data_IF_147934319150
#
_entry.id   IF_147934319150
#
_cell.length_a   1.000
_cell.length_b   1.000
_cell.length_c   1.000
_cell.angle_alpha   90.00
_cell.angle_beta   90.00
_cell.angle_gamma   90.00
#
_symmetry.space_group_name_H-M   'P 1'
#
loop_
_entity.id
_entity.type
_entity.pdbx_description
1 polymer ?
#
# COMPACT_ATOMS: atom_id res chain seq x y z
N UNK A 1 1.77 38.86 43.79
CA UNK A 1 3.33 38.44 43.13
C UNK A 1 3.56 37.08 43.11
N UNK A 2 3.62 36.53 41.87
CA UNK A 2 4.47 36.66 40.40
C UNK A 2 3.11 35.26 39.67
N UNK A 3 2.69 35.34 38.74
CA UNK A 3 2.29 34.13 38.09
C UNK A 3 3.42 33.69 37.49
N UNK A 4 3.92 33.05 37.48
CA UNK A 4 5.00 32.24 36.13
C UNK A 4 4.75 30.72 36.20
N UNK A 5 3.78 29.90 35.94
CA UNK A 5 3.43 28.45 35.55
C UNK A 5 3.00 28.29 34.07
N UNK A 6 3.36 29.40 33.33
CA UNK A 6 2.39 29.05 31.71
C UNK A 6 3.50 29.80 30.92
N UNK A 7 4.32 28.82 30.06
CA UNK A 7 4.39 28.51 28.94
C UNK A 7 4.57 27.34 28.24
N UNK A 8 4.38 26.11 29.36
CA UNK A 8 4.51 24.67 28.80
C UNK A 8 3.01 24.03 28.17
N UNK A 9 1.85 24.57 28.18
CA UNK A 9 0.73 23.81 27.48
C UNK A 9 0.26 24.67 26.30
N UNK A 10 1.21 24.96 25.75
CA UNK A 10 1.13 25.66 24.32
C UNK A 10 2.16 24.68 23.12
N UNK A 11 3.41 24.15 23.81
CA UNK A 11 3.92 23.43 22.77
C UNK A 11 3.00 21.68 22.21
N UNK A 12 1.79 21.48 22.92
CA UNK A 12 0.22 20.74 22.69
C UNK A 12 -0.79 21.86 21.68
N UNK A 13 0.08 23.18 21.22
CA UNK A 13 -1.29 23.75 20.84
C UNK A 13 -1.10 22.50 19.39
N UNK A 14 -2.00 21.77 19.73
CA UNK A 14 -2.87 20.90 18.27
C UNK A 14 -3.06 21.97 17.23
N UNK A 15 -1.83 22.32 16.53
CA UNK A 15 -2.27 22.41 14.92
C UNK A 15 -3.43 21.56 14.53
N UNK A 16 -4.31 22.03 13.76
CA UNK A 16 -5.39 21.06 13.37
C UNK A 16 -4.70 20.33 12.42
N UNK A 17 -4.42 18.98 13.27
CA UNK A 17 -3.93 17.95 12.68
C UNK A 17 -4.68 17.25 11.57
N UNK A 18 -6.25 17.72 11.52
CA UNK A 18 -6.71 17.10 10.55
C UNK A 18 -6.99 17.39 9.06
N UNK A 19 -6.30 18.68 8.81
CA UNK A 19 -6.36 19.17 7.13
C UNK A 19 -5.42 18.59 6.50
N UNK A 20 -4.23 18.31 7.04
CA UNK A 20 -3.29 17.65 6.13
C UNK A 20 -3.45 16.23 6.08
N UNK A 21 -3.94 15.89 7.13
CA UNK A 21 -4.39 14.29 6.77
C UNK A 21 -5.98 13.97 6.03
N UNK A 22 -6.31 15.02 6.00
CA UNK A 22 -7.87 14.92 4.62
C UNK A 22 -7.20 15.39 3.75
N UNK A 23 -6.44 15.98 3.24
CA UNK A 23 -5.72 16.77 2.16
C UNK A 23 -5.05 15.21 1.26
N UNK A 24 -4.57 14.32 2.21
CA UNK A 24 -3.86 12.84 1.92
C UNK A 24 -4.56 12.44 1.69
N UNK A 25 -5.67 11.89 2.59
CA UNK A 25 -6.91 10.96 2.32
C UNK A 25 -7.69 11.12 0.63
N UNK A 26 -8.12 12.10 0.50
CA UNK A 26 -8.31 12.85 -0.47
C UNK A 26 -8.01 12.66 -1.65
N UNK A 27 -6.53 12.94 -1.65
CA UNK A 27 -5.77 12.48 -2.96
C UNK A 27 -5.54 10.68 -3.03
N UNK A 28 -5.34 9.91 -2.02
CA UNK A 28 -5.56 8.81 -1.97
C UNK A 28 -6.78 7.95 -2.80
N UNK A 29 -7.42 8.96 -1.85
CA UNK A 29 -9.13 8.12 -2.84
C UNK A 29 -9.61 8.57 -4.19
N UNK A 30 -8.97 9.58 -4.60
CA UNK A 30 -8.93 9.83 -5.86
C UNK A 30 -8.16 8.44 -7.21
N UNK A 31 -7.29 8.00 -6.31
CA UNK A 31 -6.52 7.03 -7.00
C UNK A 31 -7.62 5.73 -7.37
N UNK A 32 -7.31 4.91 -8.65
CA UNK A 32 -8.41 3.70 -8.82
C UNK A 32 -8.13 2.82 -7.73
N UNK A 33 -9.21 2.29 -7.82
CA UNK A 33 -9.40 0.95 -6.52
C UNK A 33 -8.22 -0.34 -6.64
N UNK A 34 -8.07 -0.32 -7.76
CA UNK A 34 -7.12 -1.21 -8.01
C UNK A 34 -5.18 -0.90 -7.09
N UNK A 35 -4.61 0.38 -7.55
CA UNK A 35 -3.70 1.33 -6.79
C UNK A 35 -4.41 1.71 -5.37
N UNK A 36 -5.24 1.94 -5.33
CA UNK A 36 -5.62 1.91 -3.79
C UNK A 36 -5.63 0.55 -2.92
N UNK A 37 -6.06 -0.46 -3.49
CA UNK A 37 -5.45 -2.13 -2.83
C UNK A 37 -4.62 -2.59 -2.61
N UNK A 38 -3.25 -2.42 -3.71
CA UNK A 38 -1.97 -2.35 -3.48
C UNK A 38 -1.77 -1.78 -2.46
N UNK A 39 -1.92 -0.53 -2.52
CA UNK A 39 -1.21 0.35 -0.94
C UNK A 39 -1.51 -0.30 0.05
N UNK A 40 -2.86 -0.44 0.31
CA UNK A 40 -3.21 -1.27 1.46
C UNK A 40 -2.69 -2.42 2.21
N UNK A 41 -2.52 -3.17 0.73
CA UNK A 41 -1.85 -4.59 1.21
C UNK A 41 -0.21 -4.44 1.33
N UNK A 42 0.35 -3.49 0.72
CA UNK A 42 1.57 -3.08 1.39
C UNK A 42 1.88 -2.70 2.72
N UNK A 43 0.67 -1.48 2.71
CA UNK A 43 0.81 -0.83 4.25
C UNK A 43 0.02 -0.85 5.20
N UNK A 44 -0.84 -1.98 5.25
CA UNK A 44 -1.61 -2.37 6.51
C UNK A 44 -1.47 -3.99 6.80
N UNK A 45 -1.47 -4.40 5.39
CA UNK A 45 -1.01 -6.27 5.76
C UNK A 45 0.52 -6.68 5.72
N UNK A 46 1.36 -5.43 5.30
CA UNK A 46 3.07 -5.82 5.59
C UNK A 46 3.00 -6.90 3.87
N UNK A 47 2.10 -6.85 3.01
CA UNK A 47 2.96 -7.93 1.76
C UNK A 47 3.66 -7.33 1.54
N UNK A 48 4.69 -8.73 0.94
CA UNK A 48 5.84 -8.23 0.22
C UNK A 48 5.05 -7.77 -1.72
N UNK A 49 5.58 -7.66 -2.46
CA UNK A 49 5.46 -7.00 -3.71
C UNK A 49 5.29 -8.43 -4.45
N UNK A 50 6.15 -9.54 -4.35
CA UNK A 50 5.99 -10.40 -4.66
C UNK A 50 4.17 -11.35 -4.07
N UNK A 51 4.22 -11.07 -2.88
CA UNK A 51 3.23 -11.75 -2.31
C UNK A 51 1.67 -10.93 -3.32
N UNK A 52 1.85 -9.98 -2.54
CA UNK A 52 0.69 -8.75 -3.27
C UNK A 52 0.74 -9.49 -5.14
N UNK A 53 1.42 -9.14 -6.07
CA UNK A 53 1.77 -10.10 -7.10
C UNK A 53 0.60 -10.92 -7.39
N UNK A 54 0.66 -12.28 -6.71
CA UNK A 54 0.28 -13.01 -6.79
C UNK A 54 -1.06 -13.46 -6.20
N UNK A 55 -1.76 -12.61 -5.43
CA UNK A 55 -2.61 -12.41 -4.71
C UNK A 55 -4.01 -11.78 -5.67
N UNK A 56 -2.78 -10.92 -5.97
CA UNK A 56 -3.81 -10.04 -7.05
C UNK A 56 -4.35 -10.40 -8.82
N UNK A 57 -3.22 -11.73 -8.71
CA UNK A 57 -2.96 -11.64 -10.58
C UNK A 57 -2.42 -10.72 -11.38
N UNK A 58 -1.18 -10.40 -11.16
CA UNK A 58 -0.36 -9.27 -11.67
C UNK A 58 0.82 -9.39 -11.44
N UNK A 59 1.52 -8.79 -12.14
CA UNK A 59 3.38 -9.10 -12.68
C UNK A 59 3.93 -7.63 -11.16
N UNK A 60 4.84 -8.23 -10.61
CA UNK A 60 5.82 -7.43 -9.41
C UNK A 60 5.66 -5.73 -10.22
N UNK A 61 5.92 -6.17 -11.48
CA UNK A 61 6.11 -4.47 -12.22
C UNK A 61 5.05 -3.81 -11.80
N UNK A 62 4.26 -4.15 -11.67
CA UNK A 62 2.59 -3.30 -11.72
C UNK A 62 2.65 -3.36 -10.74
N UNK A 63 3.36 -4.04 -9.79
CA UNK A 63 2.71 -3.63 -7.93
C UNK A 63 3.77 -2.65 -7.86
N UNK A 64 5.03 -2.46 -8.26
CA UNK A 64 5.68 -1.70 -8.65
C UNK A 64 5.01 -0.19 -9.02
N UNK A 65 4.82 0.00 -10.18
CA UNK A 65 4.17 0.83 -10.88
C UNK A 65 2.73 1.52 -10.05
N UNK A 66 2.14 0.62 -9.47
CA UNK A 66 1.16 1.12 -8.38
C UNK A 66 1.31 1.74 -7.09
N UNK A 67 2.77 1.44 -6.70
CA UNK A 67 3.02 2.03 -5.49
C UNK A 67 3.89 3.41 -5.96
N UNK A 68 4.54 3.88 -7.62
CA UNK A 68 4.95 4.97 -7.88
C UNK A 68 3.78 5.89 -8.12
N UNK A 69 2.57 5.41 -8.64
CA UNK A 69 1.34 6.25 -8.53
C UNK A 69 1.07 6.44 -7.73
N UNK A 70 1.01 6.28 -6.43
CA UNK A 70 0.81 6.45 -4.86
C UNK A 70 1.31 7.18 -4.27
N UNK A 71 2.99 7.59 -4.35
CA UNK A 71 4.01 8.62 -4.23
C UNK A 71 4.09 9.78 -4.99
N UNK A 72 4.06 9.45 -6.46
CA UNK A 72 3.71 10.69 -6.86
C UNK A 72 2.53 11.40 -7.34
N UNK A 73 1.05 11.02 -6.59
CA UNK A 73 0.14 11.20 -6.39
C UNK A 73 0.26 11.99 -5.29
N UNK A 74 0.75 11.71 -4.13
CA UNK A 74 0.70 12.10 -3.29
C UNK A 74 2.37 12.77 -2.70
N UNK A 75 3.00 13.17 -3.84
CA UNK A 75 4.66 13.75 -3.92
C UNK A 75 4.72 15.16 -2.79
N UNK A 76 5.55 15.36 -1.79
CA UNK A 76 5.91 16.34 -1.15
C UNK A 76 6.59 17.49 -2.23
N UNK A 77 7.21 18.86 -1.80
CA UNK A 77 7.93 20.43 -2.63
C UNK A 77 9.01 19.37 -2.55
N UNK A 78 9.59 18.43 -1.47
CA UNK A 78 10.98 18.10 -1.77
C UNK A 78 11.48 16.73 -2.16
N UNK A 79 10.20 15.94 -2.53
CA UNK A 79 10.48 14.87 -2.91
C UNK A 79 10.74 14.97 -4.75
N UNK A 80 11.35 13.82 -4.83
CA UNK A 80 11.69 14.15 -6.55
C UNK A 80 10.87 12.74 -6.58
N UNK A 81 10.74 12.76 -7.90
CA UNK A 81 10.30 11.37 -9.17
C UNK A 81 11.23 10.26 -9.09
N UNK A 82 12.51 11.05 -9.18
CA UNK A 82 13.70 9.53 -9.06
C UNK A 82 13.88 9.01 -7.82
N UNK A 83 13.33 10.38 -6.78
CA UNK A 83 13.71 9.68 -4.89
C UNK A 83 11.96 8.67 -4.46
N UNK A 84 11.05 8.93 -5.50
CA UNK A 84 9.72 7.83 -5.35
C UNK A 84 10.25 6.77 -6.19
N UNK A 85 11.00 6.41 -7.76
CA UNK A 85 11.21 5.34 -7.91
C UNK A 85 12.04 4.58 -7.30
N UNK A 86 13.59 5.42 -6.35
CA UNK A 86 14.24 4.06 -5.50
C UNK A 86 13.39 3.58 -4.51
N UNK A 87 12.38 4.47 -3.78
CA UNK A 87 11.76 4.23 -2.79
C UNK A 87 11.15 3.35 -2.67
N UNK A 88 10.35 2.89 -3.78
CA UNK A 88 9.69 1.56 -4.03
C UNK A 88 10.44 0.53 -4.88
N UNK A 89 11.57 0.80 -5.15
CA UNK A 89 12.50 -0.24 -5.98
C UNK A 89 12.84 -0.91 -4.47
N UNK A 90 13.36 -0.12 -3.33
CA UNK A 90 14.41 -0.75 -2.55
C UNK A 90 13.24 -1.62 -1.84
N UNK A 91 11.58 -1.03 -2.01
CA UNK A 91 10.93 -1.81 -0.92
C UNK A 91 10.99 -3.50 -1.07
N UNK A 92 10.91 -3.52 -2.70
CA UNK A 92 11.16 -4.96 -2.98
C UNK A 92 12.05 -5.91 -2.51
N UNK A 93 11.73 -7.08 -1.84
CA UNK A 93 13.26 -7.75 -1.09
C UNK A 93 14.06 -8.62 -2.79
N UNK A 94 13.35 -8.68 -4.17
CA UNK A 94 14.33 -9.03 -4.76
C UNK A 94 15.37 -7.87 -5.52
N UNK A 95 15.08 -6.79 -5.27
CA UNK A 95 16.43 -6.03 -5.28
C UNK A 95 17.66 -6.63 -5.38
N UNK A 96 18.43 -6.34 -6.40
CA UNK A 96 20.10 -7.27 -6.25
C UNK A 96 21.27 -6.35 -6.43
N UNK A 97 22.02 -6.77 -5.95
CA UNK A 97 23.23 -6.31 -5.17
C UNK A 97 23.56 -4.97 -6.49
N UNK A 98 23.66 -5.06 -7.76
CA UNK A 98 23.59 -4.13 -8.85
C UNK A 98 22.95 -2.84 -8.85
N UNK A 99 21.30 -2.79 -8.51
CA UNK A 99 20.25 -1.72 -8.19
C UNK A 99 21.21 -1.09 -6.96
N UNK A 100 21.29 -2.00 -5.98
CA UNK A 100 21.69 -1.13 -4.53
C UNK A 100 22.78 -0.17 -4.91
N UNK A 101 23.87 -0.89 -5.49
CA UNK A 101 24.94 0.36 -6.21
C UNK A 101 24.60 1.62 -6.97
N UNK A 102 23.66 1.10 -7.19
CA UNK A 102 23.34 2.81 -8.75
C UNK A 102 22.52 3.62 -7.88
N UNK A 103 21.87 3.02 -6.69
CA UNK A 103 21.35 3.73 -5.84
C UNK A 103 22.24 4.82 -5.18
N UNK A 104 23.19 3.99 -4.92
CA UNK A 104 24.15 4.69 -3.92
C UNK A 104 24.70 5.79 -4.54
N UNK A 105 25.34 5.65 -6.19
CA UNK A 105 25.59 6.35 -6.91
C UNK A 105 24.56 7.47 -7.07
N UNK A 106 23.61 7.18 -7.63
CA UNK A 106 22.36 8.38 -7.47
C UNK A 106 22.52 9.02 -6.42
N UNK A 107 22.85 8.63 -5.34
CA UNK A 107 22.92 9.52 -4.04
C UNK A 107 23.84 10.02 -3.67
N UNK A 108 24.95 9.50 -3.86
CA UNK A 108 26.50 10.23 -4.22
C UNK A 108 26.45 11.38 -5.53
N UNK A 109 25.69 11.56 -6.04
CA UNK A 109 25.72 12.37 -6.98
C UNK A 109 25.45 13.61 -6.77
N UNK A 110 24.87 13.74 -6.10
CA UNK A 110 23.88 15.04 -5.65
C UNK A 110 23.59 15.10 -4.16
N UNK A 111 23.90 16.16 -3.26
CA UNK A 111 23.53 16.10 -2.21
C UNK A 111 21.54 16.43 -2.42
N UNK A 112 21.34 17.33 -2.90
CA UNK A 112 19.78 17.16 -3.04
C UNK A 112 19.35 15.87 -3.06
N UNK A 113 19.32 14.83 -3.97
CA UNK A 113 18.89 13.54 -4.13
C UNK A 113 18.98 12.81 -2.71
N UNK A 114 19.57 13.64 -1.26
CA UNK A 114 19.57 12.60 -0.29
C UNK A 114 18.70 13.14 0.58
N UNK A 115 18.06 14.79 0.37
CA UNK A 115 16.97 15.55 0.32
C UNK A 115 15.98 15.17 0.54
N UNK A 116 15.84 15.20 -1.17
CA UNK A 116 14.70 14.49 -1.66
C UNK A 116 13.82 12.91 -1.55
N UNK A 117 14.91 12.06 -1.46
CA UNK A 117 14.48 10.77 -0.85
C UNK A 117 13.91 10.82 0.59
N UNK A 118 14.49 11.59 1.37
CA UNK A 118 14.33 11.57 2.40
C UNK A 118 12.79 12.52 2.80
N UNK A 119 12.25 13.58 1.75
CA UNK A 119 11.54 13.83 2.06
C UNK A 119 9.98 12.81 1.30
N UNK A 120 10.51 12.13 0.39
CA UNK A 120 9.33 10.37 0.02
C UNK A 120 9.41 10.10 1.44
N UNK A 121 10.55 9.57 1.89
CA UNK A 121 10.08 8.67 3.30
C UNK A 121 9.11 9.16 3.97
N UNK A 122 9.46 10.68 4.67
CA UNK A 122 8.48 11.22 5.64
C UNK A 122 7.18 11.54 5.09
N UNK A 123 7.11 11.73 3.63
CA UNK A 123 5.82 11.35 2.95
C UNK A 123 4.97 10.01 2.89
N UNK A 124 5.64 9.17 2.95
CA UNK A 124 4.71 7.76 2.72
C UNK A 124 4.93 7.06 4.50
N UNK A 125 5.56 7.78 5.37
CA UNK A 125 5.44 7.59 6.43
C UNK A 125 4.09 8.33 7.66
N UNK A 126 4.10 9.96 6.90
CA UNK A 126 2.25 10.46 6.57
C UNK A 126 1.53 9.98 6.00
N UNK A 127 1.49 9.04 4.69
CA UNK A 127 0.15 8.16 4.51
C UNK A 127 -0.49 7.37 5.29
N UNK A 128 0.04 6.89 6.45
CA UNK A 128 0.01 5.75 7.37
C UNK A 128 -1.69 5.82 7.76
N UNK A 129 -2.08 7.09 8.34
CA UNK A 129 -3.36 7.23 8.95
C UNK A 129 -4.59 7.52 7.81
N UNK A 130 -4.26 7.83 6.79
CA UNK A 130 -4.94 8.51 5.81
C UNK A 130 -5.13 6.73 4.94
N UNK A 131 -4.43 5.60 5.15
CA UNK A 131 -4.37 4.18 4.90
C UNK A 131 -5.56 3.77 5.45
N UNK A 132 -4.93 3.74 6.97
CA UNK A 132 -5.87 2.99 7.60
C UNK A 132 -7.23 3.54 7.77
N UNK A 133 -7.93 5.24 7.39
CA UNK A 133 -8.53 5.30 7.26
C UNK A 133 -9.57 4.81 6.36
N UNK A 134 -8.96 5.00 4.82
CA UNK A 134 -9.26 4.04 3.65
C UNK A 134 -9.69 2.79 3.76
N UNK A 135 -8.64 2.33 4.64
CA UNK A 135 -8.88 0.84 4.70
C UNK A 135 -9.68 0.30 5.59
N UNK A 136 -10.48 1.24 6.83
CA UNK A 136 -11.23 0.85 7.84
C UNK A 136 -12.68 -0.61 7.50
N UNK A 137 -12.88 -0.33 6.16
CA UNK A 137 -13.90 -1.61 5.68
C UNK A 137 -13.72 -3.07 5.17
N UNK A 138 -12.22 -2.93 5.29
CA UNK A 138 -11.21 -4.11 5.61
C UNK A 138 -11.49 -5.03 3.72
N UNK A 139 -12.27 -3.80 3.04
CA UNK A 139 -12.69 -4.29 1.34
C UNK A 139 -11.69 -4.60 0.94
N UNK A 140 -9.79 -4.20 1.17
CA UNK A 140 -9.14 -4.35 0.21
C UNK A 140 -8.47 -5.91 0.76
N UNK A 141 -8.60 -6.48 1.98
CA UNK A 141 -8.18 -7.80 1.96
C UNK A 141 -8.94 -8.69 1.59
N UNK A 142 -10.54 -8.36 0.42
CA UNK A 142 -11.25 -9.32 -0.12
C UNK A 142 -10.33 -9.71 -1.40
N UNK A 143 -9.50 -10.83 -1.09
CA UNK A 143 -8.97 -11.91 -2.22
C UNK A 143 -10.64 -12.25 -2.69
N UNK A 144 -11.12 -11.73 -4.36
CA UNK A 144 -12.11 -12.37 -5.43
C UNK A 144 -11.44 -14.21 -5.01
N UNK A 145 -12.52 -15.09 -4.01
CA UNK A 145 -12.25 -15.94 -3.71
C UNK A 145 -13.29 -16.60 -5.17
N UNK A 146 -12.49 -17.35 -6.63
CA UNK A 146 -12.86 -18.13 -7.25
C UNK A 146 -13.50 -18.81 -6.67
N UNK A 147 -14.57 -19.27 -6.73
CA UNK A 147 -15.61 -20.01 -6.14
C UNK A 147 -15.40 -21.62 -6.61
N UNK A 148 -14.65 -21.83 -6.98
CA UNK A 148 -14.33 -22.84 -8.04
C UNK A 148 -14.40 -24.36 -7.36
N UNK A 149 -14.11 -24.24 -6.26
CA UNK A 149 -13.95 -25.85 -5.14
C UNK A 149 -15.17 -26.35 -4.53
N UNK A 150 -16.75 -24.86 -4.24
CA UNK A 150 -17.39 -25.79 -4.04
C UNK A 150 -18.62 -25.89 -4.75
N UNK A 151 -18.34 -25.42 -5.74
CA UNK A 151 -19.40 -25.80 -7.29
C UNK A 151 -19.27 -27.37 -7.17
N UNK A 152 -18.42 -27.88 -7.33
CA UNK A 152 -17.91 -29.46 -7.95
C UNK A 152 -18.72 -30.47 -6.81
N UNK A 153 -18.26 -30.15 -5.28
CA UNK A 153 -18.89 -31.04 -4.24
C UNK A 153 -20.85 -31.33 -4.55
N UNK A 154 -20.99 -30.37 -5.02
CA UNK A 154 -22.61 -30.64 -5.36
C UNK A 154 -23.23 -31.35 -6.13
N UNK A 155 -22.31 -31.51 -7.46
CA UNK A 155 -22.53 -31.95 -8.77
C UNK A 155 -22.29 -33.83 -8.63
N UNK A 156 -21.15 -34.09 -7.53
CA UNK A 156 -20.95 -35.33 -7.00
C UNK A 156 -21.91 -35.80 -5.76
N UNK A 157 -22.97 -35.42 -5.49
CA UNK A 157 -23.85 -35.33 -4.41
C UNK A 157 -25.00 -35.67 -5.39
N UNK A 158 -25.58 -35.11 -6.97
CA UNK A 158 -26.42 -35.08 -7.63
C UNK A 158 -26.42 -36.68 -8.03
N UNK A 159 -24.81 -36.92 -8.55
CA UNK A 159 -25.37 -38.65 -9.38
C UNK A 159 -25.89 -39.34 -8.93
N UNK A 160 -25.27 -39.64 -7.57
CA UNK A 160 -25.26 -40.89 -6.58
C UNK A 160 -26.92 -40.94 -5.99
N UNK A 161 -27.23 -39.90 -5.99
CA UNK A 161 -28.86 -40.15 -5.71
C UNK A 161 -30.00 -40.50 -6.63
N UNK A 162 -29.53 -40.37 -8.13
CA UNK A 162 -30.14 -40.94 -9.68
C UNK A 162 -29.76 -42.32 -9.75
N UNK A 163 -28.65 -42.74 -9.97
CA UNK A 163 -27.84 -44.35 -9.91
C UNK A 163 -28.53 -45.39 -8.39
N UNK A 164 -29.08 -44.92 -7.66
CA UNK A 164 -29.51 -45.78 -7.20
C UNK A 164 -30.68 -46.52 -6.90
N UNK A 165 -32.10 -46.17 -7.77
CA UNK A 165 -33.14 -46.04 -7.93
C UNK A 165 -33.23 -46.77 -9.20
N UNK A 166 -32.28 -47.48 -9.88
CA UNK A 166 -32.24 -48.33 -10.71
C UNK A 166 -31.99 -49.55 -11.03
N UNK A 167 -31.59 -49.69 -10.00
CA UNK A 167 -30.84 -51.60 -9.17
C UNK A 167 -31.66 -52.36 -8.93
N UNK A 168 -33.09 -52.24 -8.64
CA UNK A 168 -34.30 -53.12 -8.19
C UNK A 168 -35.57 -52.96 -8.98
N UNK A 169 -35.51 -53.17 -9.62
CA UNK A 169 -37.07 -53.83 -10.68
C UNK A 169 -36.87 -54.45 -11.84
#
# INVERSE_FOLDING_TARGET
>A
MTQLLSPLHNLFQHEPIDKGHDALYLRLKKLSRRVQQVFLLSRLDDLPYPAIAERLDTSVAQVEKAMLQVLEHCRSETGSQAASAWYVKLQNPQTTASERIDFRRWLDADASHLQAFHGTELRWRQLLPAARYLGRSGWHQHRRRHAGATGWALALLGALLVGGLAGWI
#
